data_IF_766665796195
#
_entry.id   IF_766665796195
#
_cell.length_a   1.000
_cell.length_b   1.000
_cell.length_c   1.000
_cell.angle_alpha   90.00
_cell.angle_beta   90.00
_cell.angle_gamma   90.00
#
_symmetry.space_group_name_H-M   'P 1'
#
loop_
_entity.id
_entity.type
_entity.pdbx_description
1 polymer ?
#
# COMPACT_ATOMS: atom_id res chain seq x y z
N UNK A 1 19.36 23.07 -20.57
CA UNK A 1 18.95 22.12 -20.83
C UNK A 1 18.02 21.78 -19.84
N UNK A 2 16.56 21.56 -20.42
CA UNK A 2 15.64 20.98 -19.14
C UNK A 2 15.56 19.84 -18.62
N UNK A 3 16.28 19.64 -17.25
CA UNK A 3 16.49 18.68 -16.51
C UNK A 3 14.76 17.43 -16.29
N UNK A 4 14.65 16.75 -17.22
CA UNK A 4 13.27 16.10 -17.54
C UNK A 4 13.32 15.16 -16.44
N UNK A 5 13.43 15.46 -15.14
CA UNK A 5 13.92 14.06 -14.03
C UNK A 5 12.06 13.41 -14.37
N UNK A 6 11.59 12.55 -14.79
CA UNK A 6 10.79 11.93 -15.13
C UNK A 6 10.83 10.94 -13.93
N UNK A 7 10.03 11.26 -12.51
CA UNK A 7 9.98 10.39 -11.49
C UNK A 7 9.52 8.83 -11.90
N UNK A 8 10.63 7.84 -12.00
CA UNK A 8 10.33 6.51 -12.11
C UNK A 8 9.51 5.88 -11.21
N UNK A 9 8.57 5.51 -11.99
CA UNK A 9 7.36 4.38 -10.59
C UNK A 9 8.48 3.59 -10.11
N UNK A 10 8.46 3.59 -8.49
CA UNK A 10 8.84 2.70 -7.76
C UNK A 10 7.70 1.47 -7.60
N UNK A 11 8.25 0.23 -8.46
CA UNK A 11 7.22 -1.24 -7.66
C UNK A 11 8.54 -1.63 -7.27
N UNK A 12 7.59 -2.76 -6.21
CA UNK A 12 8.40 -3.66 -5.53
C UNK A 12 7.26 -5.34 -6.03
N UNK A 13 7.73 -6.04 -6.06
CA UNK A 13 7.43 -7.40 -5.87
C UNK A 13 7.47 -8.27 -4.70
N UNK A 14 6.40 -8.92 -3.89
CA UNK A 14 6.47 -9.53 -3.06
C UNK A 14 5.54 -10.65 -3.10
N UNK A 15 6.05 -11.63 -2.61
CA UNK A 15 5.29 -13.41 -2.34
C UNK A 15 4.52 -13.14 -1.01
N UNK A 16 3.62 -13.60 -1.22
CA UNK A 16 2.82 -13.41 0.18
C UNK A 16 1.84 -14.95 0.06
N UNK A 17 2.22 -16.54 1.03
CA UNK A 17 1.94 -17.52 0.61
C UNK A 17 2.53 -17.61 -0.40
N UNK A 18 1.56 -18.12 -1.78
CA UNK A 18 1.29 -18.76 -2.83
C UNK A 18 0.88 -17.53 -4.19
N UNK A 19 1.09 -16.18 -3.86
CA UNK A 19 0.67 -15.24 -4.62
C UNK A 19 1.94 -14.37 -5.07
N UNK A 20 2.00 -14.35 -6.27
CA UNK A 20 2.95 -12.75 -5.99
C UNK A 20 2.15 -11.63 -6.34
N UNK A 21 2.55 -10.76 -5.43
CA UNK A 21 1.81 -9.19 -5.67
C UNK A 21 3.04 -8.32 -6.06
N UNK A 22 2.67 -7.07 -6.78
CA UNK A 22 3.08 -6.08 -7.11
C UNK A 22 2.93 -4.87 -7.01
N UNK A 23 3.69 -4.19 -5.92
CA UNK A 23 3.02 -3.00 -5.58
C UNK A 23 3.60 -1.62 -6.12
N UNK A 24 3.11 -0.68 -6.17
CA UNK A 24 3.41 0.54 -6.75
C UNK A 24 3.74 1.94 -5.75
N UNK A 25 4.57 2.76 -6.02
CA UNK A 25 4.60 3.47 -5.22
C UNK A 25 3.85 4.94 -5.50
N UNK A 26 2.66 5.80 -4.95
CA UNK A 26 2.29 6.54 -5.50
C UNK A 26 3.13 7.76 -4.98
N UNK A 27 2.91 9.23 -5.75
CA UNK A 27 3.09 10.38 -5.04
C UNK A 27 3.05 10.40 -4.09
N UNK A 28 3.35 11.25 -3.22
CA UNK A 28 3.53 11.65 -1.97
C UNK A 28 1.78 12.66 -1.76
N UNK A 29 1.50 13.46 -2.66
CA UNK A 29 0.20 14.20 -2.52
C UNK A 29 -0.75 12.72 -2.43
N UNK A 30 -0.67 11.98 -3.51
CA UNK A 30 -2.12 11.16 -3.66
C UNK A 30 -2.09 9.97 -2.58
N UNK A 31 -0.42 9.75 -1.89
CA UNK A 31 -0.45 8.64 -0.75
C UNK A 31 -1.12 9.54 0.35
N UNK A 32 -0.86 10.95 0.65
CA UNK A 32 -1.78 11.52 1.75
C UNK A 32 -3.08 11.60 1.87
N UNK A 33 -3.67 11.98 0.61
CA UNK A 33 -4.95 11.69 0.34
C UNK A 33 -5.70 10.59 0.21
N UNK A 34 -4.97 9.26 0.14
CA UNK A 34 -5.40 8.35 0.37
C UNK A 34 -5.11 7.87 2.12
N UNK A 35 -4.55 8.35 2.56
CA UNK A 35 -4.32 8.02 4.38
C UNK A 35 -5.59 8.47 4.63
N UNK A 36 -5.47 9.59 4.39
CA UNK A 36 -6.92 10.52 5.33
C UNK A 36 -8.10 9.94 5.02
N UNK A 37 -8.20 9.14 4.06
CA UNK A 37 -9.98 8.85 3.91
C UNK A 37 -9.87 7.12 4.67
N UNK A 38 -8.89 6.61 5.66
CA UNK A 38 -8.95 5.51 6.47
C UNK A 38 -8.98 5.98 7.68
N UNK A 39 -8.74 7.21 7.93
CA UNK A 39 -8.74 7.59 9.19
C UNK A 39 -10.29 7.99 9.66
N UNK A 40 -10.49 7.69 11.21
CA UNK A 40 -11.86 8.48 12.09
C UNK A 40 -11.56 9.76 12.14
N UNK A 41 -12.52 10.78 12.83
CA UNK A 41 -12.76 11.73 13.85
C UNK A 41 -11.89 11.89 14.47
N UNK A 42 -11.30 10.75 15.03
CA UNK A 42 -10.77 10.61 16.13
C UNK A 42 -8.84 10.20 15.71
N UNK A 43 -8.70 10.03 14.73
CA UNK A 43 -8.00 9.84 13.51
C UNK A 43 -7.31 8.01 13.85
N UNK A 44 -8.20 7.41 14.65
CA UNK A 44 -8.17 6.10 14.87
C UNK A 44 -8.27 5.56 13.08
N UNK A 45 -7.51 4.28 12.87
CA UNK A 45 -7.66 3.83 11.44
C UNK A 45 -8.70 2.77 11.29
N UNK A 46 -9.65 3.10 10.28
CA UNK A 46 -10.58 2.28 9.75
C UNK A 46 -10.23 0.70 9.13
N UNK A 47 -9.93 -0.08 9.73
CA UNK A 47 -8.54 -1.22 8.42
C UNK A 47 -9.30 -1.61 7.26
N UNK A 48 -10.69 -2.00 7.49
CA UNK A 48 -11.35 -1.78 6.27
C UNK A 48 -10.85 -0.99 5.20
N UNK A 49 -11.45 0.42 5.71
CA UNK A 49 -11.19 1.78 4.46
C UNK A 49 -9.57 1.32 3.72
N UNK A 50 -8.54 0.87 4.94
CA UNK A 50 -7.41 1.04 4.90
C UNK A 50 -6.89 -0.28 4.05
N UNK A 51 -8.00 -1.07 3.78
CA UNK A 51 -7.30 -2.43 3.05
C UNK A 51 -7.69 -2.01 1.69
N UNK A 52 -8.84 -1.54 1.57
CA UNK A 52 -9.82 -1.07 0.36
C UNK A 52 -8.28 0.07 -0.43
N UNK A 53 -8.02 0.99 0.23
CA UNK A 53 -7.61 1.57 -0.85
C UNK A 53 -6.39 1.70 -0.93
N UNK A 54 -6.06 0.28 -0.21
CA UNK A 54 -4.40 0.03 -0.56
C UNK A 54 -4.73 -1.52 -1.50
N UNK A 55 -5.08 -1.76 -1.66
CA UNK A 55 -5.54 -3.19 -2.39
C UNK A 55 -6.12 -2.37 -4.02
N UNK A 56 -6.98 -1.10 -4.11
CA UNK A 56 -7.00 -0.05 -4.75
C UNK A 56 -5.93 0.62 -5.69
N UNK A 57 -5.38 1.09 -4.77
CA UNK A 57 -4.25 1.96 -5.23
C UNK A 57 -2.31 2.19 -5.22
N UNK A 58 -1.97 0.85 -4.29
CA UNK A 58 -1.15 0.19 -3.99
C UNK A 58 -0.44 -0.87 -5.02
N UNK A 59 -1.23 -1.82 -4.68
CA UNK A 59 -1.08 -3.15 -5.09
C UNK A 59 -2.14 -3.15 -6.26
N UNK A 60 -0.72 -3.35 -7.95
CA UNK A 60 -1.37 -3.27 -8.87
C UNK A 60 -1.79 -4.75 -9.52
N UNK A 61 -0.66 -5.71 -8.78
CA UNK A 61 -1.06 -7.01 -9.33
C UNK A 61 -0.62 -8.18 -8.40
N UNK A 62 -1.92 -9.32 -8.31
CA UNK A 62 -3.38 -8.76 -9.10
C UNK A 62 -4.10 -8.30 -8.75
N UNK A 63 -5.00 -7.83 -9.21
CA UNK A 63 -6.63 -6.67 -8.71
C UNK A 63 -6.98 -7.90 -7.93
N UNK A 64 -7.44 -7.89 -6.33
CA UNK A 64 -8.48 -8.36 -5.98
C UNK A 64 -9.01 -7.35 -4.70
N UNK A 65 -9.91 -7.42 -4.57
CA UNK A 65 -11.01 -6.92 -3.52
C UNK A 65 -10.65 -7.22 -2.07
N UNK A 66 -11.73 -6.65 -1.28
CA UNK A 66 -11.25 -7.54 0.06
C UNK A 66 -11.69 -8.93 0.44
N UNK A 67 -12.79 -9.21 -0.73
CA UNK A 67 -14.01 -10.02 -0.48
C UNK A 67 -13.42 -11.40 -1.40
N UNK A 68 -12.30 -11.15 -1.96
CA UNK A 68 -11.26 -12.21 -2.74
C UNK A 68 -10.68 -13.04 -1.53
N UNK A 69 -10.79 -12.59 -0.60
CA UNK A 69 -9.70 -13.33 0.46
C UNK A 69 -10.78 -14.11 1.64
N UNK A 70 -10.14 -15.38 1.59
CA UNK A 70 -10.88 -16.23 2.45
C UNK A 70 -10.62 -15.73 4.16
N UNK A 71 -9.61 -15.77 4.11
CA UNK A 71 -8.40 -14.83 5.75
C UNK A 71 -8.59 -13.57 6.01
N UNK A 72 -8.80 -12.90 7.37
CA UNK A 72 -8.24 -11.59 7.12
C UNK A 72 -6.69 -11.66 7.63
N UNK A 73 -6.06 -12.52 8.01
CA UNK A 73 -4.91 -12.63 8.17
C UNK A 73 -4.15 -12.58 7.07
N UNK A 74 -4.39 -12.99 5.80
CA UNK A 74 -4.09 -13.34 4.85
C UNK A 74 -3.91 -11.60 4.05
N UNK A 75 -5.30 -11.34 4.18
CA UNK A 75 -5.45 -10.04 3.53
C UNK A 75 -4.80 -8.82 4.50
N UNK A 76 -4.57 -8.59 5.76
CA UNK A 76 -4.13 -8.05 6.74
C UNK A 76 -2.52 -7.79 6.34
N UNK A 77 -1.72 -8.88 6.36
CA UNK A 77 -0.14 -9.02 5.45
C UNK A 77 -0.09 -8.32 4.33
N UNK A 78 -1.29 -8.58 3.41
CA UNK A 78 -0.56 -7.35 2.15
C UNK A 78 -1.37 -6.36 2.51
N UNK A 79 -1.88 -6.02 3.20
CA UNK A 79 -2.15 -4.49 3.47
C UNK A 79 -0.99 -3.76 4.26
N UNK A 80 -0.91 -4.77 5.08
CA UNK A 80 0.75 -4.21 5.88
C UNK A 80 1.89 -3.92 5.18
N UNK A 81 2.21 -5.22 4.25
CA UNK A 81 3.31 -4.62 3.20
C UNK A 81 3.32 -3.81 2.43
N UNK A 82 2.09 -3.81 1.83
CA UNK A 82 1.74 -2.53 0.83
C UNK A 82 1.83 -1.28 1.84
N UNK A 83 1.51 -1.26 2.89
CA UNK A 83 1.40 -0.48 3.40
C UNK A 83 3.29 0.24 3.82
N UNK A 84 3.51 -0.87 4.43
CA UNK A 84 5.19 -0.65 4.67
C UNK A 84 5.97 -0.09 3.18
N UNK A 85 5.57 -0.91 1.89
CA UNK A 85 6.18 -0.10 1.15
C UNK A 85 5.78 1.71 0.40
N UNK A 86 4.35 1.47 0.87
CA UNK A 86 3.84 2.99 0.56
C UNK A 86 4.36 4.24 1.74
N UNK A 87 4.37 3.86 2.95
CA UNK A 87 4.65 5.30 4.17
C UNK A 87 5.81 4.53 4.87
N UNK A 88 6.37 3.16 5.19
CA UNK A 88 7.28 3.14 5.26
C UNK A 88 8.71 3.78 5.06
N UNK A 89 9.39 4.58 5.33
CA UNK A 89 10.36 5.13 5.08
C UNK A 89 11.50 4.32 5.05
N UNK A 90 12.72 3.95 4.66
CA UNK A 90 13.57 3.65 5.55
C UNK A 90 14.49 4.16 6.64
N UNK A 91 13.73 3.85 7.75
CA UNK A 91 13.88 3.83 9.24
C UNK A 91 13.35 3.25 9.84
N UNK A 92 14.14 1.54 9.59
CA UNK A 92 14.79 0.74 10.87
C UNK A 92 16.16 0.09 9.97
N UNK A 93 16.64 0.75 10.91
CA UNK A 93 18.13 -0.09 11.59
C UNK A 93 18.71 0.48 12.58
N UNK A 94 18.40 0.21 13.25
CA UNK A 94 18.60 0.77 14.78
C UNK A 94 17.44 0.50 15.68
N UNK A 95 16.55 -0.63 15.93
CA UNK A 95 16.19 -0.95 17.57
C UNK A 95 16.68 -1.85 18.23
#
# INVERSE_FOLDING_TARGET
>A
MSNNNKKQFLQKKVTIGDVEYTFQKLPTKKALEIKQKWLDQNNNVIELTMCEQLLEHVVVNPKRSVDDYDDVSELMTVCIQASNFQYGGKFSKNM
#
